data_IF_014847801766
#
_entry.id   IF_014847801766
#
_cell.length_a   1.000
_cell.length_b   1.000
_cell.length_c   1.000
_cell.angle_alpha   90.00
_cell.angle_beta   90.00
_cell.angle_gamma   90.00
#
_symmetry.space_group_name_H-M   'P 1'
#
loop_
_entity.id
_entity.type
_entity.pdbx_description
1 polymer ?
#
# COMPACT_ATOMS: atom_id res chain seq x y z
N UNK A 1 5.00 -23.52 8.94
CA UNK A 1 4.44 -22.64 7.86
C UNK A 1 3.69 -21.82 9.09
N UNK A 2 3.56 -20.93 9.22
CA UNK A 2 2.86 -19.65 9.74
C UNK A 2 1.35 -19.36 9.34
N UNK A 3 0.67 -19.11 10.54
CA UNK A 3 -0.74 -18.73 10.23
C UNK A 3 -0.56 -17.14 9.18
N UNK A 4 0.09 -16.65 9.36
CA UNK A 4 0.52 -15.13 8.72
C UNK A 4 0.90 -15.57 7.08
N UNK A 5 1.67 -16.60 6.72
CA UNK A 5 1.67 -16.82 6.04
C UNK A 5 0.44 -17.72 5.07
N UNK A 6 0.14 -18.10 5.27
CA UNK A 6 -1.19 -18.73 5.06
C UNK A 6 -2.65 -17.61 4.89
N UNK A 7 -2.01 -16.84 5.14
CA UNK A 7 -3.50 -15.72 5.42
C UNK A 7 -2.76 -14.66 4.53
N UNK A 8 -1.52 -14.23 4.42
CA UNK A 8 -1.11 -13.13 3.30
C UNK A 8 -1.24 -14.25 1.99
N UNK A 9 -1.31 -15.69 1.75
CA UNK A 9 -1.33 -16.15 0.39
C UNK A 9 -2.76 -15.93 -0.27
N UNK A 10 -3.82 -16.22 0.90
CA UNK A 10 -5.07 -16.31 0.40
C UNK A 10 -5.85 -14.87 0.55
N UNK A 11 -5.53 -14.16 0.92
CA UNK A 11 -5.07 -12.55 0.74
C UNK A 11 -4.73 -11.95 -0.51
N UNK A 12 -3.96 -12.67 -0.82
CA UNK A 12 -3.62 -12.45 -1.85
C UNK A 12 -4.05 -12.60 -3.35
N UNK A 13 -4.64 -13.95 -3.47
CA UNK A 13 -5.06 -15.22 -4.00
C UNK A 13 -6.95 -14.32 -4.65
N UNK A 14 -7.65 -13.74 -2.76
CA UNK A 14 -8.24 -13.24 -3.00
C UNK A 14 -8.85 -11.80 -4.01
N UNK A 15 -7.37 -11.24 -3.31
CA UNK A 15 -7.48 -9.76 -3.94
C UNK A 15 -7.54 -9.67 -5.77
N UNK A 16 -6.80 -10.85 -6.15
CA UNK A 16 -6.40 -11.03 -7.43
C UNK A 16 -7.75 -11.07 -8.11
N UNK A 17 -8.52 -12.25 -7.29
CA UNK A 17 -9.57 -12.62 -7.96
C UNK A 17 -10.88 -11.40 -7.93
N UNK A 18 -10.43 -10.30 -7.49
CA UNK A 18 -11.60 -9.32 -6.70
C UNK A 18 -12.19 -9.23 -5.72
N UNK A 19 -12.34 -10.45 -5.05
CA UNK A 19 -13.00 -10.53 -3.90
C UNK A 19 -12.17 -9.70 -2.74
N UNK A 20 -12.82 -8.67 -2.87
CA UNK A 20 -12.05 -7.46 -2.10
C UNK A 20 -12.56 -7.84 -0.30
N UNK A 21 -13.63 -8.51 0.36
CA UNK A 21 -14.11 -8.17 1.15
C UNK A 21 -13.51 -8.80 2.12
N UNK A 22 -13.42 -10.45 0.96
CA UNK A 22 -12.53 -11.49 1.56
C UNK A 22 -11.43 -11.31 1.80
N UNK A 23 -10.97 -10.52 0.86
CA UNK A 23 -8.94 -10.24 1.53
C UNK A 23 -9.07 -9.55 2.63
N UNK A 24 -9.87 -8.36 2.58
CA UNK A 24 -9.56 -7.90 3.85
C UNK A 24 -10.13 -8.49 5.40
N UNK A 25 -10.41 -9.19 5.28
CA UNK A 25 -11.03 -10.48 6.36
C UNK A 25 -9.74 -10.86 6.69
N UNK A 26 -8.49 -11.57 5.50
CA UNK A 26 -7.46 -12.14 5.64
C UNK A 26 -6.39 -11.29 6.00
N UNK A 27 -6.11 -10.17 5.19
CA UNK A 27 -4.88 -9.34 6.14
C UNK A 27 -5.16 -8.42 7.16
N UNK A 28 -6.62 -8.59 7.62
CA UNK A 28 -6.61 -8.05 9.18
C UNK A 28 -6.52 -9.31 10.10
N UNK A 29 -6.59 -10.04 9.62
CA UNK A 29 -6.29 -11.43 10.46
C UNK A 29 -4.81 -11.63 10.47
N UNK A 30 -3.94 -11.32 9.68
CA UNK A 30 -2.36 -10.85 9.77
C UNK A 30 -2.07 -10.14 11.12
N UNK A 31 -2.99 -8.95 11.04
CA UNK A 31 -2.34 -7.83 11.55
C UNK A 31 -2.65 -8.20 13.28
N UNK A 32 -3.54 -8.75 13.21
CA UNK A 32 -4.27 -9.53 14.58
C UNK A 32 -3.41 -10.14 15.43
N UNK A 33 -2.22 -11.03 14.86
CA UNK A 33 -1.08 -12.18 15.07
C UNK A 33 -0.01 -11.12 15.15
N UNK A 34 0.02 -9.46 14.26
CA UNK A 34 1.44 -9.20 13.96
C UNK A 34 0.90 -7.87 13.85
N UNK A 35 0.83 -6.80 14.32
CA UNK A 35 0.23 -5.32 14.17
C UNK A 35 1.38 -4.54 14.03
N UNK A 36 2.72 -5.33 13.71
CA UNK A 36 3.95 -4.35 13.00
C UNK A 36 4.27 -5.27 11.44
N UNK A 37 3.39 -6.06 11.46
CA UNK A 37 3.56 -6.58 10.29
C UNK A 37 3.25 -5.18 8.96
N UNK A 38 4.76 -4.65 8.33
CA UNK A 38 4.32 -3.67 7.39
C UNK A 38 3.50 -4.21 6.25
N UNK A 39 3.91 -5.19 5.24
CA UNK A 39 3.11 -5.78 4.18
C UNK A 39 1.90 -5.81 4.35
N UNK A 40 2.01 -6.24 5.65
CA UNK A 40 0.19 -6.70 5.63
C UNK A 40 -1.25 -5.02 5.50
N UNK A 41 -0.19 -4.13 6.45
CA UNK A 41 -0.95 -2.75 5.89
C UNK A 41 -0.82 -2.82 4.70
N UNK A 42 -0.05 -2.79 3.93
CA UNK A 42 -0.10 -2.15 2.89
C UNK A 42 -0.69 -2.69 1.64
N UNK A 43 -1.23 -4.31 2.10
CA UNK A 43 -2.28 -4.90 1.45
C UNK A 43 -3.47 -4.61 1.80
N UNK A 44 -3.81 -4.43 3.10
CA UNK A 44 -4.77 -3.91 3.89
C UNK A 44 -5.35 -2.62 2.79
N UNK A 45 -4.49 -1.61 2.87
CA UNK A 45 -3.93 -0.32 2.20
C UNK A 45 -4.72 -0.43 0.58
N UNK A 46 -3.73 -1.08 0.31
CA UNK A 46 -4.61 -1.42 -1.37
C UNK A 46 -6.03 -1.93 -1.70
N UNK A 47 -6.54 -2.89 -0.64
CA UNK A 47 -7.52 -3.38 -0.92
C UNK A 47 -8.55 -2.25 -0.22
N UNK A 48 -8.56 -1.38 0.51
CA UNK A 48 -9.60 0.11 0.59
C UNK A 48 -9.19 0.71 -0.37
N UNK A 49 -7.74 0.83 -1.33
CA UNK A 49 -8.16 1.87 -2.34
C UNK A 49 -9.14 1.55 -3.39
N UNK A 50 -8.86 -0.28 -3.80
CA UNK A 50 -9.51 -0.61 -5.05
C UNK A 50 -11.12 -0.98 -4.56
N UNK A 51 -11.66 -0.48 -3.27
CA UNK A 51 -13.40 -0.23 -2.92
C UNK A 51 -13.18 1.14 -2.40
N UNK A 52 -12.66 1.94 -3.23
CA UNK A 52 -12.69 3.56 -2.75
C UNK A 52 -12.97 3.84 -1.44
N UNK A 53 -12.20 3.30 -0.42
CA UNK A 53 -12.29 3.62 0.78
C UNK A 53 -10.57 4.44 0.97
N UNK A 54 -10.69 5.36 0.39
CA UNK A 54 -9.28 6.06 0.13
C UNK A 54 -8.68 7.00 1.69
N UNK A 55 -9.23 7.37 2.17
CA UNK A 55 -9.02 7.39 3.80
C UNK A 55 -8.50 6.43 4.60
N UNK A 56 -9.09 5.71 4.54
CA UNK A 56 -8.61 4.56 5.11
C UNK A 56 -7.36 3.66 4.33
N UNK A 57 -7.27 3.94 3.05
CA UNK A 57 -6.14 3.34 2.21
C UNK A 57 -4.52 4.42 2.75
N UNK A 58 -5.04 5.74 2.81
CA UNK A 58 -3.84 6.14 3.37
C UNK A 58 -3.92 6.15 4.74
N UNK A 59 -4.62 5.78 6.21
CA UNK A 59 -4.13 5.43 7.03
C UNK A 59 -3.17 4.12 7.00
N UNK A 60 -3.39 3.17 6.54
CA UNK A 60 -2.68 1.84 6.31
C UNK A 60 -1.55 2.02 5.45
N UNK A 61 -1.38 2.57 4.40
CA UNK A 61 -0.61 3.07 3.88
C UNK A 61 0.47 3.55 4.44
N UNK A 62 0.04 4.65 5.55
CA UNK A 62 1.17 5.34 6.03
C UNK A 62 1.75 4.39 7.51
N UNK A 63 0.79 3.49 7.97
CA UNK A 63 1.71 2.90 8.94
C UNK A 63 2.32 1.91 8.49
N UNK A 64 2.10 1.32 7.21
CA UNK A 64 3.20 1.02 5.91
C UNK A 64 4.50 1.21 5.94
N UNK A 65 4.71 2.56 5.66
CA UNK A 65 5.87 3.29 5.46
C UNK A 65 6.32 3.69 6.71
N UNK A 66 5.54 3.93 8.00
CA UNK A 66 6.30 4.08 9.20
C UNK A 66 6.75 2.78 9.60
N UNK A 67 6.16 1.94 9.93
CA UNK A 67 7.10 0.29 10.01
C UNK A 67 7.85 -0.05 8.93
N UNK A 68 8.14 -0.06 7.60
CA UNK A 68 9.26 0.00 6.59
C UNK A 68 9.25 1.43 5.58
N UNK A 69 10.13 1.93 6.42
CA UNK A 69 10.76 3.57 5.49
C UNK A 69 11.16 2.93 4.38
N UNK A 70 11.88 1.96 4.14
CA UNK A 70 12.37 1.75 2.72
C UNK A 70 11.51 1.15 1.54
N UNK A 71 10.43 0.65 1.89
CA UNK A 71 9.43 0.64 1.34
C UNK A 71 9.20 1.08 -0.08
N UNK A 72 9.84 0.89 -1.20
CA UNK A 72 9.18 1.64 -2.52
C UNK A 72 8.16 1.48 -2.81
N UNK A 73 7.47 0.15 -3.09
CA UNK A 73 5.96 -0.16 -2.90
C UNK A 73 5.22 0.65 -2.14
N UNK A 74 5.19 0.63 -0.85
CA UNK A 74 4.62 1.15 0.14
C UNK A 74 4.74 2.60 -0.74
N UNK A 75 5.53 3.47 -0.72
CA UNK A 75 5.79 5.06 -0.77
C UNK A 75 5.13 5.04 -2.57
N UNK A 76 5.15 4.41 -3.73
CA UNK A 76 3.94 4.56 -4.65
C UNK A 76 3.17 4.19 -4.45
N UNK A 77 2.17 3.37 -3.17
CA UNK A 77 1.02 2.98 -3.25
C UNK A 77 0.24 4.36 -2.71
N UNK A 78 1.40 4.79 -1.95
CA UNK A 78 0.60 6.03 -1.36
C UNK A 78 0.16 6.86 -1.64
N UNK A 79 1.66 7.45 -2.82
CA UNK A 79 1.52 8.39 -3.80
C UNK A 79 0.85 8.49 -4.67
N UNK A 80 0.21 7.50 -5.42
CA UNK A 80 -0.73 7.21 -6.33
C UNK A 80 -2.29 7.56 -5.42
N UNK A 81 -2.05 6.78 -4.19
CA UNK A 81 -3.41 7.05 -3.79
C UNK A 81 -3.81 8.54 -3.44
N UNK A 82 -2.59 9.47 -3.13
CA UNK A 82 -3.31 11.09 -2.82
C UNK A 82 -3.00 11.35 -4.16
N UNK A 83 -2.70 10.93 -5.46
CA UNK A 83 -2.79 11.50 -6.62
C UNK A 83 -4.89 11.42 -7.04
N UNK A 84 -5.03 9.97 -6.61
CA UNK A 84 -6.73 9.73 -6.62
C UNK A 84 -7.50 10.90 -5.77
N UNK A 85 -6.40 11.61 -4.57
CA UNK A 85 -7.57 12.31 -4.14
C UNK A 85 -7.48 14.14 -4.44
N UNK A 86 -6.56 14.06 -5.66
CA UNK A 86 -6.02 15.31 -5.77
C UNK A 86 -5.22 15.96 -4.89
N UNK A 87 -4.70 14.97 -4.34
CA UNK A 87 -3.34 15.83 -2.87
C UNK A 87 -2.00 15.95 -3.60
N UNK A 88 -2.11 16.66 -4.78
CA UNK A 88 -0.44 16.54 -5.42
C UNK A 88 0.50 16.65 -4.65
N UNK A 89 0.62 17.84 -3.47
CA UNK A 89 1.65 18.06 -3.02
C UNK A 89 2.29 16.62 -2.28
N UNK A 90 0.99 16.08 -1.57
CA UNK A 90 1.54 14.92 -1.16
C UNK A 90 2.56 14.02 -1.72
N UNK A 91 1.59 14.06 -2.81
CA UNK A 91 1.60 12.67 -3.62
C UNK A 91 3.45 12.70 -4.41
N UNK A 92 3.62 14.18 -4.81
CA UNK A 92 5.30 14.77 -5.32
C UNK A 92 5.85 14.46 -4.24
N UNK A 93 6.10 14.54 -2.98
CA UNK A 93 6.74 14.34 -1.90
C UNK A 93 7.03 12.97 -2.04
N UNK A 94 5.92 12.17 -1.78
CA UNK A 94 6.86 10.68 -1.68
C UNK A 94 7.16 9.87 -2.86
N UNK A 95 6.84 10.83 -3.94
CA UNK A 95 6.98 10.20 -5.50
C UNK A 95 9.03 10.76 -5.34
N UNK A 96 9.06 11.49 -4.50
CA UNK A 96 10.56 12.69 -4.52
C UNK A 96 11.74 11.35 -3.34
N UNK A 97 10.81 10.97 -2.60
CA UNK A 97 11.42 10.28 -2.08
C UNK A 97 11.97 8.92 -2.62
N UNK A 98 10.68 8.07 -3.04
CA UNK A 98 11.21 7.27 -4.02
C UNK A 98 12.17 7.61 -4.99
N UNK A 99 12.50 8.37 -5.85
CA UNK A 99 13.23 8.55 -6.70
C UNK A 99 14.55 9.00 -6.03
N UNK A 100 14.83 9.30 -4.90
CA UNK A 100 15.52 9.74 -3.92
C UNK A 100 16.80 8.01 -3.48
N UNK A 101 16.19 7.54 -3.59
CA UNK A 101 16.23 5.69 -3.29
C UNK A 101 16.93 4.91 -4.60
N UNK A 102 16.05 5.18 -5.90
CA UNK A 102 15.59 4.26 -6.75
C UNK A 102 15.96 5.51 -8.00
N UNK A 103 16.53 6.08 -8.38
CA UNK A 103 16.06 6.97 -9.94
C UNK A 103 15.59 6.65 -10.89
N UNK A 104 15.64 5.42 -11.23
CA UNK A 104 14.94 4.60 -12.21
C UNK A 104 13.72 4.10 -12.12
N UNK A 105 13.47 4.09 -10.77
CA UNK A 105 12.23 3.94 -10.40
C UNK A 105 10.97 4.18 -11.66
N UNK A 106 10.35 2.97 -12.29
CA UNK A 106 9.06 3.55 -13.67
C UNK A 106 8.13 4.70 -12.97
N UNK A 107 7.52 3.85 -11.79
CA UNK A 107 6.07 4.56 -11.32
C UNK A 107 6.48 5.63 -11.14
N UNK A 108 7.89 5.83 -10.06
CA UNK A 108 7.64 7.34 -9.76
C UNK A 108 7.72 8.24 -10.73
N UNK A 109 8.93 7.95 -11.58
CA UNK A 109 9.37 9.02 -13.20
C UNK A 109 8.03 9.02 -14.22
N UNK A 110 7.10 8.75 -14.07
CA UNK A 110 6.20 8.36 -14.98
C UNK A 110 5.21 9.08 -14.67
N UNK A 111 5.02 9.12 -13.39
CA UNK A 111 3.91 10.31 -12.05
C UNK A 111 4.38 11.36 -12.10
N UNK A 112 5.51 11.58 -11.97
CA UNK A 112 6.56 12.91 -12.04
C UNK A 112 6.12 13.95 -13.08
N UNK A 113 5.83 13.59 -14.33
CA UNK A 113 5.87 14.32 -15.22
C UNK A 113 4.91 14.91 -15.23
N UNK A 114 3.77 14.87 -14.49
CA UNK A 114 1.96 15.66 -13.69
C UNK A 114 2.46 16.90 -12.87
N UNK A 115 3.69 16.75 -12.82
CA UNK A 115 4.11 18.13 -11.30
C UNK A 115 4.67 18.69 -11.79
#
# INVERSE_FOLDING_TARGET
MGQIEEHYERGLALKQEGRYDEAEVEFRAMIELDDEHAEAHRQLGLVFGFTGLFDEAIEELLAAVRLDAASIGARNDLALTYCMLGMCDEAKAEFEVVLSVDPDNEVAKKNMVYF
#
